data_IF_403610767213
#
_entry.id   IF_403610767213
#
_cell.length_a   1.000
_cell.length_b   1.000
_cell.length_c   1.000
_cell.angle_alpha   90.00
_cell.angle_beta   90.00
_cell.angle_gamma   90.00
#
_symmetry.space_group_name_H-M   'P 1'
#
loop_
_entity.id
_entity.type
_entity.pdbx_description
1 polymer ?
#
# COMPACT_ATOMS: atom_id res chain seq x y z
N UNK A 1 11.88 -39.60 5.17
CA UNK A 1 11.48 -38.68 3.97
C UNK A 1 10.30 -37.94 4.42
N UNK A 2 10.73 -37.28 4.99
CA UNK A 2 9.44 -36.04 5.28
C UNK A 2 9.68 -34.73 5.23
N UNK A 3 9.12 -34.55 3.68
CA UNK A 3 9.58 -32.98 3.63
C UNK A 3 8.94 -32.73 2.36
N UNK A 4 7.77 -32.52 2.33
CA UNK A 4 6.84 -32.36 1.17
C UNK A 4 5.49 -31.96 1.79
N UNK A 5 5.51 -31.38 3.03
CA UNK A 5 3.89 -30.93 3.89
C UNK A 5 4.25 -29.21 4.22
N UNK A 6 5.16 -28.60 4.14
CA UNK A 6 5.20 -27.65 4.02
C UNK A 6 5.22 -26.40 3.20
N UNK A 7 4.70 -26.98 1.68
CA UNK A 7 5.23 -25.83 0.47
C UNK A 7 3.71 -25.40 0.50
N UNK A 8 2.93 -26.12 0.91
CA UNK A 8 0.82 -24.98 0.46
C UNK A 8 0.31 -24.73 1.02
N UNK A 9 1.11 -23.69 2.07
CA UNK A 9 -0.23 -22.43 3.11
C UNK A 9 0.45 -21.49 2.56
N UNK A 10 0.82 -21.23 2.18
CA UNK A 10 0.97 -19.44 1.24
C UNK A 10 0.19 -19.11 -0.11
N UNK A 11 -0.58 -19.90 -0.56
CA UNK A 11 -1.61 -19.34 -1.33
C UNK A 11 -2.29 -18.28 -1.08
N UNK A 12 -1.98 -16.80 -0.93
CA UNK A 12 -3.16 -15.63 -1.09
C UNK A 12 -3.58 -15.22 -0.09
N UNK A 13 -2.95 -14.53 1.47
CA UNK A 13 -3.10 -14.61 2.27
C UNK A 13 -4.28 -12.75 1.96
N UNK A 14 -5.40 -12.82 2.01
CA UNK A 14 -5.61 -11.90 1.95
C UNK A 14 -6.78 -11.79 3.99
N UNK A 15 -6.52 -10.62 4.57
CA UNK A 15 -8.23 -10.32 5.72
C UNK A 15 -9.20 -9.58 5.14
N UNK A 16 -10.30 -10.41 5.79
CA UNK A 16 -11.90 -9.73 5.50
C UNK A 16 -11.79 -8.59 5.51
N UNK A 17 -11.72 -7.96 3.64
CA UNK A 17 -11.70 -6.26 3.43
C UNK A 17 -13.17 -5.84 4.63
N UNK A 18 -12.65 -5.64 5.54
CA UNK A 18 -13.55 -4.69 6.28
C UNK A 18 -14.56 -3.00 5.66
N UNK A 19 -13.81 -3.23 4.75
CA UNK A 19 -13.74 -1.95 3.93
C UNK A 19 -13.88 -2.38 2.26
N UNK A 20 -14.81 -2.89 2.10
CA UNK A 20 -14.97 -3.20 0.41
C UNK A 20 -15.62 -1.77 0.43
N UNK A 21 -15.06 -0.53 0.69
CA UNK A 21 -15.44 0.68 -0.05
C UNK A 21 -15.20 0.86 -0.96
N UNK A 22 -15.76 -0.02 -1.84
CA UNK A 22 -16.00 -0.42 -3.81
C UNK A 22 -15.68 1.42 -4.36
N UNK A 23 -15.96 2.12 -3.52
CA UNK A 23 -16.44 4.04 -4.16
C UNK A 23 -14.88 4.55 -3.90
N UNK A 24 -13.54 3.96 -3.50
CA UNK A 24 -12.85 5.40 -3.32
C UNK A 24 -11.88 5.29 -4.82
N UNK A 25 -11.95 6.56 -5.81
CA UNK A 25 -11.49 6.71 -6.98
C UNK A 25 -9.95 6.18 -6.93
N UNK A 26 -9.67 5.61 -7.57
CA UNK A 26 -7.97 4.97 -7.73
C UNK A 26 -7.22 5.75 -9.04
N UNK A 27 -6.34 6.35 -8.61
CA UNK A 27 -5.29 7.58 -8.90
C UNK A 27 -4.25 6.17 -9.26
N UNK A 28 -3.34 6.12 -10.86
CA UNK A 28 -2.46 5.53 -11.39
C UNK A 28 -1.11 6.42 -11.87
N UNK A 29 -1.62 7.59 -12.07
CA UNK A 29 -0.56 8.37 -12.14
C UNK A 29 -0.51 9.98 -11.36
N UNK A 30 0.46 10.14 -10.58
CA UNK A 30 1.88 9.78 -10.81
C UNK A 30 2.05 8.48 -10.19
N UNK A 31 2.89 7.90 -10.36
CA UNK A 31 3.48 6.43 -9.65
C UNK A 31 4.32 7.23 -8.20
N UNK A 32 3.80 6.82 -7.15
CA UNK A 32 4.32 7.24 -6.00
C UNK A 32 5.68 6.22 -5.42
N UNK A 33 6.56 6.96 -4.94
CA UNK A 33 7.99 6.73 -4.53
C UNK A 33 7.56 6.38 -2.99
N UNK A 34 7.45 4.73 -2.64
CA UNK A 34 7.11 4.58 -1.13
C UNK A 34 8.08 3.95 -0.38
N UNK A 35 8.45 4.37 0.87
CA UNK A 35 9.65 3.68 1.74
C UNK A 35 9.22 3.27 2.96
N UNK A 36 9.41 2.06 3.16
CA UNK A 36 8.64 1.21 4.19
C UNK A 36 10.45 0.62 4.68
N UNK A 37 10.50 0.86 5.98
CA UNK A 37 11.82 0.50 7.26
C UNK A 37 13.29 0.79 5.75
N UNK A 38 13.34 1.66 5.34
CA UNK A 38 14.73 1.90 4.49
C UNK A 38 14.46 1.18 3.20
N UNK A 39 13.67 0.12 3.02
CA UNK A 39 13.47 -0.07 1.45
C UNK A 39 12.40 0.53 1.00
N UNK A 40 12.88 0.65 -0.69
CA UNK A 40 11.96 1.81 -1.52
C UNK A 40 10.92 1.13 -2.59
N UNK A 41 9.45 1.44 -2.78
CA UNK A 41 8.63 0.86 -3.32
C UNK A 41 8.55 1.54 -4.18
N UNK A 42 7.50 1.03 -5.78
CA UNK A 42 6.64 2.23 -6.17
C UNK A 42 5.21 1.81 -6.29
N UNK A 43 4.17 2.29 -6.24
CA UNK A 43 2.64 2.53 -6.36
C UNK A 43 2.22 1.83 -7.38
N UNK A 44 1.43 0.70 -7.53
CA UNK A 44 0.10 0.34 -8.93
C UNK A 44 -0.31 1.18 -9.47
N UNK A 45 -1.04 1.44 -8.33
CA UNK A 45 -2.02 2.92 -7.74
C UNK A 45 -2.33 2.87 -6.49
N UNK A 46 -3.12 3.95 -6.17
CA UNK A 46 -3.41 4.24 -4.83
C UNK A 46 -4.91 5.35 -4.74
N UNK A 47 -5.19 5.88 -3.92
CA UNK A 47 -6.15 6.32 -3.49
C UNK A 47 -6.62 7.07 -2.21
N UNK A 48 -7.93 7.46 -1.93
CA UNK A 48 -7.73 7.85 -0.15
C UNK A 48 -7.12 7.21 1.08
N UNK A 49 -7.85 5.61 0.75
CA UNK A 49 -8.38 4.71 1.58
C UNK A 49 -7.27 3.82 1.63
N UNK A 50 -6.19 3.62 0.93
CA UNK A 50 -4.73 2.63 0.19
C UNK A 50 -4.34 2.55 -0.80
N UNK A 51 -2.78 1.96 -0.99
CA UNK A 51 -2.07 2.02 -1.87
C UNK A 51 -1.97 0.58 -2.38
N UNK A 52 -1.51 0.35 -3.52
CA UNK A 52 -1.20 -0.89 -4.44
C UNK A 52 0.43 -0.57 -4.52
N UNK A 53 1.52 -1.37 -3.72
CA UNK A 53 2.77 -1.16 -3.60
C UNK A 53 3.41 -2.60 -4.77
N UNK A 54 4.40 -2.54 -5.73
CA UNK A 54 5.00 -3.28 -6.72
C UNK A 54 6.41 -3.33 -5.58
N UNK A 55 6.37 -4.71 -4.85
CA UNK A 55 7.35 -5.54 -3.91
C UNK A 55 6.22 -5.87 -2.86
N UNK A 56 6.81 -7.11 -2.05
CA UNK A 56 6.96 -7.71 -0.76
C UNK A 56 7.57 -7.09 0.03
N UNK A 57 7.41 -6.25 1.14
CA UNK A 57 8.47 -5.33 2.45
C UNK A 57 8.98 -6.80 3.22
N UNK A 58 10.24 -6.71 3.37
CA UNK A 58 10.42 -7.79 4.33
C UNK A 58 9.72 -7.65 6.23
N UNK A 59 9.74 -8.99 6.37
CA UNK A 59 9.05 -9.08 7.78
C UNK A 59 7.47 -8.85 7.86
N UNK A 60 7.00 -8.19 6.51
CA UNK A 60 5.28 -8.04 6.45
C UNK A 60 4.40 -9.09 7.02
N UNK A 61 3.08 -9.10 7.79
CA UNK A 61 2.38 -10.14 8.47
C UNK A 61 0.63 -9.17 7.83
N UNK A 62 0.39 -10.17 7.65
CA UNK A 62 -1.13 -9.16 7.35
C UNK A 62 -1.30 -8.85 8.62
N UNK A 63 -2.51 -7.52 8.54
CA UNK A 63 -2.96 -7.07 9.79
C UNK A 63 -2.46 -6.54 10.32
N UNK A 64 -0.86 -6.32 10.33
CA UNK A 64 0.10 -5.61 10.98
C UNK A 64 0.19 -4.07 10.61
N UNK A 65 0.32 -3.06 11.48
CA UNK A 65 0.47 -1.80 11.43
C UNK A 65 1.92 -1.77 10.39
N UNK A 66 1.85 -1.01 9.91
CA UNK A 66 2.73 -0.16 8.79
C UNK A 66 2.91 1.48 8.52
N UNK A 67 4.41 2.11 8.70
CA UNK A 67 4.24 3.36 8.59
C UNK A 67 5.54 3.23 7.60
N UNK A 68 5.43 4.71 7.23
CA UNK A 68 6.60 5.00 5.89
C UNK A 68 6.37 6.23 5.33
N UNK A 69 7.01 6.76 4.18
CA UNK A 69 6.67 8.04 3.82
C UNK A 69 6.37 7.07 2.50
N UNK A 70 5.70 8.43 1.71
CA UNK A 70 5.28 8.58 0.03
C UNK A 70 5.27 9.90 -0.43
N UNK A 71 5.54 9.96 -1.69
CA UNK A 71 6.05 10.94 -2.53
C UNK A 71 6.03 11.29 -4.10
N UNK A 72 5.40 11.77 -4.91
CA UNK A 72 5.37 11.61 -6.34
C UNK A 72 6.96 11.64 -6.68
N UNK A 73 7.33 10.55 -8.01
CA UNK A 73 8.46 10.57 -8.19
C UNK A 73 9.04 11.83 -8.72
N UNK A 74 10.39 12.55 -8.42
CA UNK A 74 11.16 13.36 -8.89
C UNK A 74 9.84 14.83 -7.78
N UNK A 75 9.26 15.04 -7.13
CA UNK A 75 8.58 15.74 -6.46
C UNK A 75 9.55 15.93 -5.09
N UNK A 76 9.43 17.37 -4.72
CA UNK A 76 9.98 17.28 -3.33
C UNK A 76 8.52 17.32 -2.16
N UNK A 77 7.47 16.62 -2.67
CA UNK A 77 6.47 16.62 -2.00
C UNK A 77 6.12 14.86 -1.71
N UNK A 78 6.08 15.17 0.21
CA UNK A 78 6.70 13.94 1.05
C UNK A 78 4.99 13.95 1.93
N UNK A 79 4.54 12.70 2.21
CA UNK A 79 3.74 12.71 3.13
C UNK A 79 4.13 11.71 4.07
N UNK A 80 3.98 11.30 5.38
CA UNK A 80 3.94 10.65 6.11
C UNK A 80 2.66 9.61 5.87
N UNK A 81 2.97 8.41 6.12
CA UNK A 81 1.62 7.72 6.20
C UNK A 81 1.68 6.12 7.53
N UNK A 82 0.49 5.91 8.06
CA UNK A 82 0.39 5.07 8.73
C UNK A 82 -0.90 4.30 8.16
N UNK A 83 -0.35 2.78 8.33
CA UNK A 83 -1.44 1.75 7.65
C UNK A 83 -1.78 0.41 8.34
N UNK A 84 -1.90 -0.55 7.21
CA UNK A 84 -2.07 -2.03 8.04
C UNK A 84 -2.07 -2.57 6.48
N UNK A 85 -1.36 -3.69 6.18
CA UNK A 85 -1.00 -4.76 5.21
C UNK A 85 -2.22 -5.50 5.62
N UNK A 86 -3.02 -5.16 4.11
CA UNK A 86 -4.20 -6.10 4.00
C UNK A 86 -4.18 -7.04 3.10
N UNK A 87 -3.60 -7.15 2.24
CA UNK A 87 -3.07 -8.27 1.50
C UNK A 87 -1.73 -8.34 0.70
N UNK A 88 -1.22 -9.66 0.95
CA UNK A 88 0.26 -9.99 -0.11
C UNK A 88 -0.05 -10.84 -1.16
N UNK A 89 0.53 -10.35 -1.99
CA UNK A 89 0.55 -11.45 -3.20
C UNK A 89 2.02 -11.51 -3.96
N UNK A 90 2.52 -12.57 -3.46
CA UNK A 90 3.87 -13.36 -3.80
C UNK A 90 4.01 -13.92 -4.82
N UNK A 91 3.31 -13.98 -5.60
CA UNK A 91 3.27 -14.72 -7.00
C UNK A 91 3.19 -13.18 -7.77
N UNK A 92 3.13 -12.16 -7.89
CA UNK A 92 2.75 -11.01 -8.48
C UNK A 92 3.85 -9.92 -8.55
N UNK A 93 4.39 -10.05 -7.10
CA UNK A 93 5.17 -9.28 -5.85
C UNK A 93 4.59 -8.32 -5.74
N UNK A 94 3.36 -7.76 -5.10
CA UNK A 94 2.36 -7.16 -4.79
C UNK A 94 2.09 -6.66 -3.65
N UNK A 95 1.85 -6.09 -2.57
CA UNK A 95 1.49 -5.71 -1.39
C UNK A 95 -0.23 -4.59 -1.21
N UNK A 96 -0.94 -5.03 -0.98
CA UNK A 96 -1.98 -3.93 -0.67
C UNK A 96 -1.93 -3.32 0.64
N UNK A 97 -1.83 -1.79 1.24
CA UNK A 97 -1.67 -1.26 2.53
C UNK A 97 -2.88 -0.36 2.28
N UNK A 98 -4.05 -0.70 3.39
CA UNK A 98 -4.70 0.22 3.69
C UNK A 98 -4.43 1.61 4.46
N UNK A 99 -5.07 2.63 4.14
CA UNK A 99 -4.08 3.91 5.05
C UNK A 99 -4.73 4.37 6.20
N UNK A 100 -4.48 4.53 7.30
CA UNK A 100 -4.77 4.88 8.71
C UNK A 100 -5.15 6.77 8.27
N UNK A 101 -6.86 6.76 8.12
CA UNK A 101 -7.32 8.02 7.79
C UNK A 101 -7.13 8.87 8.88
N UNK A 102 -6.63 8.40 9.79
CA UNK A 102 -6.56 9.56 11.10
C UNK A 102 -5.47 9.91 11.43
N UNK A 103 -4.44 9.44 10.01
CA UNK A 103 -3.03 10.57 9.79
C UNK A 103 -2.92 11.12 9.58
N UNK A 104 -2.28 12.65 10.65
CA UNK A 104 -2.48 13.95 9.91
C UNK A 104 -1.77 14.21 8.42
N UNK A 105 -1.08 13.85 8.13
CA UNK A 105 -0.20 14.16 6.80
C UNK A 105 -1.20 13.62 5.97
N UNK A 106 -1.53 12.35 5.92
CA UNK A 106 -2.58 11.36 4.72
C UNK A 106 -3.71 12.26 4.76
N UNK A 107 -4.75 12.80 5.60
CA UNK A 107 -5.87 13.45 5.89
C UNK A 107 -5.57 15.01 4.97
N UNK A 108 -4.39 15.37 5.33
CA UNK A 108 -4.49 16.87 4.25
C UNK A 108 -3.98 16.71 3.05
N UNK A 109 -2.90 15.72 3.02
CA UNK A 109 -2.09 15.83 1.79
C UNK A 109 -2.77 15.10 0.58
N UNK A 110 -2.91 13.85 0.58
CA UNK A 110 -3.67 13.05 -0.01
C UNK A 110 -4.98 13.24 -0.99
N UNK A 111 -5.83 13.83 0.35
CA UNK A 111 -7.31 14.88 -0.83
C UNK A 111 -6.99 15.77 -1.45
N UNK A 112 -5.27 16.74 -1.50
CA UNK A 112 -4.74 17.23 -2.70
C UNK A 112 -4.54 17.04 -3.09
N UNK A 113 -3.45 15.56 -3.51
CA UNK A 113 -3.00 14.79 -4.38
C UNK A 113 -4.31 14.37 -5.44
N UNK A 114 -5.27 13.59 -5.01
CA UNK A 114 -6.39 13.24 -5.54
C UNK A 114 -6.86 14.21 -6.54
N UNK A 115 -7.37 15.53 -5.73
CA UNK A 115 -7.66 16.26 -6.62
C UNK A 115 -6.79 16.78 -7.80
N UNK A 116 -5.37 17.24 -7.21
CA UNK A 116 -4.12 17.19 -8.34
C UNK A 116 -4.00 16.36 -9.53
N UNK A 117 -3.97 15.47 -9.23
CA UNK A 117 -3.38 13.94 -10.06
C UNK A 117 -4.54 13.17 -10.65
N UNK A 118 -5.65 13.07 -9.76
CA UNK A 118 -6.78 12.56 -10.46
C UNK A 118 -8.20 13.42 -11.18
N UNK A 119 -7.56 14.51 -11.64
CA UNK A 119 -8.44 15.00 -13.13
C UNK A 119 -7.95 14.74 -14.37
N UNK A 120 -8.11 13.96 -14.66
CA UNK A 120 -8.08 13.72 -16.43
C UNK A 120 -9.33 13.35 -17.26
#
# INVERSE_FOLDING_TARGET
MERIVLQAEMNDLSVENRFEKRGAFRVSNPVLSVEIDGTQFSTENWSLDGMMINGVPDQVELDKPVQGIVGPVGSPEICRFGGRIVRVDVHNMTTAIELDEKSPDVAALLPLWVLKYGTR
#
